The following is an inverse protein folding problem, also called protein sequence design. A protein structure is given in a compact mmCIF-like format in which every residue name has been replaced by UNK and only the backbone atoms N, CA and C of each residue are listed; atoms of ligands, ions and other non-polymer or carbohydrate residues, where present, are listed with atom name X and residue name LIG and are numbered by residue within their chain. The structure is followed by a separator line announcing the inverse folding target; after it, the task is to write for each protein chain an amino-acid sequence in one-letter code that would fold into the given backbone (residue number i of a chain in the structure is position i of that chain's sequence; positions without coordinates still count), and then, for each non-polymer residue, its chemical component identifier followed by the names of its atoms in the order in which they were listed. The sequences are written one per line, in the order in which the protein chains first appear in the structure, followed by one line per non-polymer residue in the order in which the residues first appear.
data_IF_900521751694
#
_entry.id   IF_900521751694
#
_cell.length_a   1.000
_cell.length_b   1.000
_cell.length_c   1.000
_cell.angle_alpha   90.00
_cell.angle_beta   90.00
_cell.angle_gamma   90.00
#
_symmetry.space_group_name_H-M   'P 1'
#
loop_
_entity.id
_entity.type
_entity.pdbx_description
1 polymer ?
#
# COMPACT_ATOMS: atom_id res chain seq x y z
N UNK A 1 9.31 18.11 -10.78
CA UNK A 1 8.23 19.03 -12.03
C UNK A 1 7.41 18.46 -12.41
N UNK A 2 6.04 19.30 -11.49
CA UNK A 2 4.43 19.07 -11.82
C UNK A 2 4.19 19.07 -12.87
N UNK A 3 3.68 18.07 -13.89
CA UNK A 3 3.06 18.13 -15.42
C UNK A 3 1.17 17.11 -14.39
N UNK A 4 0.45 18.65 -14.93
CA UNK A 4 -1.21 18.46 -14.54
C UNK A 4 -1.35 18.05 -16.30
N UNK A 5 -2.09 16.93 -16.35
CA UNK A 5 -2.82 16.38 -17.58
C UNK A 5 -4.08 15.98 -17.88
N UNK A 6 -5.32 16.32 -18.12
CA UNK A 6 -6.40 16.16 -18.20
C UNK A 6 -7.10 15.02 -18.21
N UNK A 7 -7.71 14.43 -17.22
CA UNK A 7 -8.39 13.37 -17.18
C UNK A 7 -9.82 13.56 -18.56
N UNK A 8 -9.62 12.56 -19.45
CA UNK A 8 -11.04 12.30 -19.82
C UNK A 8 -11.93 10.97 -19.13
N UNK A 9 -13.05 11.78 -19.29
CA UNK A 9 -14.24 11.02 -18.13
C UNK A 9 -14.65 9.79 -18.89
N UNK A 10 -13.91 8.93 -17.40
CA UNK A 10 -14.57 6.97 -18.03
C UNK A 10 -14.51 6.84 -16.15
N UNK A 11 -16.43 6.49 -16.03
CA UNK A 11 -16.77 6.15 -14.75
C UNK A 11 -16.00 6.21 -13.45
N UNK A 12 -15.68 6.57 -13.03
CA UNK A 12 -14.76 6.22 -11.60
C UNK A 12 -16.00 5.62 -10.65
N UNK A 13 -15.29 4.50 -9.95
CA UNK A 13 -15.63 4.48 -8.64
C UNK A 13 -15.56 5.11 -7.96
N UNK A 14 -16.19 5.97 -7.62
CA UNK A 14 -16.48 7.07 -6.80
C UNK A 14 -16.32 6.55 -5.30
N UNK A 15 -15.58 6.76 -4.75
CA UNK A 15 -14.98 6.94 -2.84
C UNK A 15 -16.39 6.16 -2.85
N UNK A 16 -16.60 5.21 -2.02
CA UNK A 16 -17.66 4.76 -1.09
C UNK A 16 -17.92 5.72 0.12
N UNK A 17 -18.78 6.86 0.03
CA UNK A 17 -18.76 7.76 0.73
C UNK A 17 -17.72 8.22 1.62
N UNK A 18 -17.43 9.39 0.73
CA UNK A 18 -16.46 10.70 1.69
C UNK A 18 -17.22 11.63 1.45
N UNK A 19 -18.25 12.43 0.93
CA UNK A 19 -19.06 13.70 0.60
C UNK A 19 -19.81 14.07 1.63
N UNK A 20 -20.51 13.13 2.63
CA UNK A 20 -21.00 13.80 3.96
C UNK A 20 -20.00 13.95 4.71
N UNK A 21 -19.14 14.12 5.16
CA UNK A 21 -18.75 14.44 6.69
C UNK A 21 -18.54 15.72 7.56
N UNK A 22 -19.75 16.11 6.39
CA UNK A 22 -19.80 17.79 6.14
C UNK A 22 -20.64 18.11 7.77
N UNK A 23 -21.32 17.45 8.21
CA UNK A 23 -22.53 17.54 9.50
C UNK A 23 -22.26 16.67 10.93
N UNK A 24 -20.76 16.26 11.06
CA UNK A 24 -20.96 15.61 12.44
C UNK A 24 -20.41 16.27 13.70
N UNK A 25 -20.91 15.87 14.60
CA UNK A 25 -20.62 16.83 15.65
C UNK A 25 -19.27 16.53 15.95
N UNK A 26 -18.45 17.05 16.22
CA UNK A 26 -17.05 17.05 16.92
C UNK A 26 -16.64 17.21 18.43
N UNK A 27 -15.79 16.34 18.85
CA UNK A 27 -15.38 16.65 20.06
C UNK A 27 -13.73 16.20 20.37
N UNK A 28 -13.60 17.30 21.17
CA UNK A 28 -11.76 17.32 21.65
C UNK A 28 -11.82 16.56 23.01
N UNK A 29 -11.51 15.40 22.57
CA UNK A 29 -11.04 14.76 24.19
C UNK A 29 -9.39 13.61 23.76
N UNK A 30 -9.06 13.88 25.42
CA UNK A 30 -7.58 13.59 25.23
C UNK A 30 -6.66 14.51 24.33
N UNK A 31 -6.72 15.53 24.05
CA UNK A 31 -5.74 16.13 23.00
C UNK A 31 -6.00 15.70 21.65
N UNK A 32 -6.90 14.91 21.09
CA UNK A 32 -7.45 14.69 19.81
C UNK A 32 -8.85 15.49 19.73
N UNK A 33 -9.16 15.20 18.03
CA UNK A 33 -10.62 15.90 18.42
C UNK A 33 -11.17 14.09 17.13
N UNK A 34 -12.52 14.14 17.86
CA UNK A 34 -13.30 12.88 17.28
C UNK A 34 -14.55 13.05 16.31
N UNK A 35 -15.10 12.69 15.37
CA UNK A 35 -16.31 12.32 15.82
C UNK A 35 -17.28 10.47 15.59
N UNK A 36 -18.26 11.02 15.87
CA UNK A 36 -18.59 9.52 15.78
C UNK A 36 -19.58 8.89 14.53
N UNK A 37 -19.19 8.12 14.38
CA UNK A 37 -19.71 7.52 12.87
C UNK A 37 -19.65 6.21 12.35
N UNK A 38 -20.49 5.78 11.43
CA UNK A 38 -20.60 4.47 10.76
C UNK A 38 -19.85 4.26 9.59
N UNK A 39 -18.89 3.19 9.92
CA UNK A 39 -17.80 3.04 8.34
C UNK A 39 -18.60 1.38 7.73
N UNK A 40 -18.52 1.89 6.36
CA UNK A 40 -19.37 0.32 5.72
C UNK A 40 -18.26 -0.02 4.65
N UNK A 41 -17.76 -1.38 5.21
CA UNK A 41 -16.15 -1.58 3.91
C UNK A 41 -16.71 -3.25 3.97
N UNK A 42 -16.98 -3.57 2.59
CA UNK A 42 -17.60 -5.29 1.91
C UNK A 42 -18.85 -5.38 2.53
N UNK A 43 -19.74 -4.95 2.71
CA UNK A 43 -21.07 -4.82 3.42
C UNK A 43 -21.28 -5.13 4.69
N UNK A 44 -19.74 -4.67 5.81
CA UNK A 44 -19.99 -4.96 7.36
C UNK A 44 -19.57 -3.55 7.56
N UNK A 45 -20.98 -3.16 8.55
CA UNK A 45 -20.73 -1.85 8.77
C UNK A 45 -20.15 -2.08 10.59
N UNK A 46 -19.39 -0.35 10.86
CA UNK A 46 -19.00 -0.68 12.18
C UNK A 46 -19.10 0.86 12.64
N UNK A 47 -19.55 0.25 14.20
CA UNK A 47 -19.61 2.34 14.60
C UNK A 47 -18.71 2.23 15.80
N UNK A 48 -17.85 3.59 15.88
CA UNK A 48 -17.07 4.06 16.56
C UNK A 48 -16.68 5.48 15.98
N UNK A 49 -15.24 6.03 16.94
CA UNK A 49 -14.38 7.14 16.67
C UNK A 49 -13.82 7.31 15.17
N UNK A 50 -14.23 8.01 14.66
CA UNK A 50 -12.93 8.39 13.47
C UNK A 50 -12.00 9.88 14.52
N UNK A 51 -10.59 9.55 14.03
CA UNK A 51 -9.72 11.01 14.65
C UNK A 51 -9.78 12.10 13.03
N UNK A 52 -10.45 13.07 13.38
CA UNK A 52 -10.60 13.83 12.82
C UNK A 52 -9.69 14.78 13.11
N UNK A 53 -9.28 15.95 11.67
CA UNK A 53 -8.64 17.33 11.59
C UNK A 53 -9.12 17.61 12.93
N UNK A 54 -8.38 18.72 13.58
CA UNK A 54 -8.33 20.09 14.20
C UNK A 54 -7.89 21.11 13.72
N UNK A 55 -8.75 21.93 13.89
CA UNK A 55 -8.82 23.72 13.54
C UNK A 55 -8.14 24.24 15.03
N UNK A 56 -8.07 23.50 16.29
CA UNK A 56 -7.64 24.27 17.39
C UNK A 56 -6.53 24.41 17.50
N UNK A 57 -5.63 25.86 17.20
CA UNK A 57 -4.72 26.12 17.43
C UNK A 57 -3.67 25.95 18.50
N UNK A 58 -4.28 25.30 20.31
CA UNK A 58 -3.59 25.06 21.59
C UNK A 58 -3.37 23.58 20.83
N UNK A 59 -3.86 22.92 20.07
CA UNK A 59 -3.76 20.81 19.83
C UNK A 59 -2.51 20.96 19.01
N UNK A 60 -1.36 21.04 20.14
CA UNK A 60 0.00 20.54 19.28
C UNK A 60 0.29 19.44 19.37
N UNK A 61 0.48 18.68 17.84
CA UNK A 61 1.25 17.30 18.25
C UNK A 61 2.87 17.08 17.94
N UNK A 62 3.67 16.74 19.48
CA UNK A 62 5.12 16.74 19.61
C UNK A 62 5.85 15.44 19.77
N UNK A 63 6.79 14.94 19.49
CA UNK A 63 7.44 13.53 19.81
C UNK A 63 6.56 12.58 18.91
N UNK A 64 6.50 11.32 19.66
CA UNK A 64 5.83 10.37 19.18
C UNK A 64 4.73 10.23 19.66
N UNK A 65 3.61 10.51 18.89
CA UNK A 65 1.83 10.47 19.06
C UNK A 65 1.36 9.29 18.45
N UNK A 66 0.81 8.83 19.62
CA UNK A 66 -0.35 7.36 19.84
C UNK A 66 -1.53 7.94 19.91
N UNK A 67 -2.02 7.24 19.04
CA UNK A 67 -3.52 7.58 18.79
C UNK A 67 -4.46 6.24 19.73
N UNK A 68 -5.28 6.41 20.42
CA UNK A 68 -6.17 6.24 21.79
C UNK A 68 -6.74 4.90 21.22
N UNK A 69 -7.07 3.83 21.42
CA UNK A 69 -7.76 2.80 20.60
C UNK A 69 -9.21 2.54 20.79
N UNK A 70 -9.31 3.29 21.98
CA UNK A 70 -10.65 4.01 22.28
C UNK A 70 -10.90 5.39 23.02
N UNK A 71 -12.03 6.19 22.71
CA UNK A 71 -12.53 7.15 23.68
C UNK A 71 -13.85 7.63 24.22
N UNK A 72 -13.48 7.85 25.04
CA UNK A 72 -14.95 8.32 26.00
C UNK A 72 -15.59 9.53 25.89
N UNK A 73 -16.97 9.64 25.34
CA UNK A 73 -17.64 10.82 25.19
C UNK A 73 -18.78 10.41 25.65
N UNK A 74 -19.27 11.59 26.57
CA UNK A 74 -20.61 11.87 26.96
C UNK A 74 -20.44 10.74 27.89
N UNK A 75 -19.66 10.27 28.65
CA UNK A 75 -19.72 8.87 29.51
C UNK A 75 -20.15 7.49 28.69
N UNK A 76 -20.13 7.70 27.17
CA UNK A 76 -19.98 6.35 27.07
C UNK A 76 -18.34 6.33 25.74
N UNK A 77 -18.16 4.30 25.48
CA UNK A 77 -16.76 4.39 25.26
C UNK A 77 -16.90 4.00 24.06
N UNK A 78 -16.28 4.30 22.49
CA UNK A 78 -16.26 4.15 21.39
C UNK A 78 -14.56 3.52 21.07
N UNK A 79 -14.95 2.65 20.47
CA UNK A 79 -13.37 2.41 19.54
C UNK A 79 -13.49 3.57 18.94
N UNK A 80 -11.74 3.31 18.62
CA UNK A 80 -11.63 4.40 17.64
C UNK A 80 -11.16 3.43 16.16
N UNK A 81 -12.20 3.62 15.31
CA UNK A 81 -12.10 2.85 14.33
C UNK A 81 -11.40 3.60 12.86
N UNK A 82 -11.02 4.87 12.90
CA UNK A 82 -10.78 5.44 11.70
C UNK A 82 -10.11 6.80 12.31
N UNK A 83 -9.50 7.46 11.01
CA UNK A 83 -8.53 8.11 11.19
C UNK A 83 -7.96 9.03 9.54
N UNK A 84 -8.39 10.16 9.88
CA UNK A 84 -8.36 11.11 9.07
C UNK A 84 -6.99 11.97 8.93
N UNK A 85 -6.54 12.91 10.05
CA UNK A 85 -5.41 13.42 9.87
C UNK A 85 -5.56 14.24 11.52
N UNK A 86 -4.41 14.68 12.05
CA UNK A 86 -4.50 15.03 13.33
C UNK A 86 -4.76 16.76 13.29
N UNK A 87 -4.49 17.26 12.28
CA UNK A 87 -5.04 19.40 12.01
C UNK A 87 -4.66 19.42 10.69
N UNK A 88 -5.73 20.65 10.90
CA UNK A 88 -5.61 21.15 9.40
C UNK A 88 -3.91 22.04 9.30
N UNK A 89 -3.49 22.28 10.93
CA UNK A 89 -3.06 23.93 10.89
C UNK A 89 -1.29 22.80 10.67
N UNK A 90 -0.48 23.26 9.83
CA UNK A 90 0.89 22.93 9.74
C UNK A 90 1.67 22.71 10.84
N UNK A 91 1.81 24.14 11.81
CA UNK A 91 3.09 24.36 12.73
C UNK A 91 2.33 23.53 13.92
N UNK A 92 0.84 22.84 13.81
CA UNK A 92 0.97 22.18 14.60
C UNK A 92 1.55 20.54 15.10
N UNK A 93 1.86 20.81 13.70
CA UNK A 93 2.50 18.79 13.67
C UNK A 93 4.28 19.61 13.06
N UNK A 94 4.97 20.69 13.24
CA UNK A 94 6.37 20.82 12.96
C UNK A 94 7.21 19.90 14.00
N UNK A 95 6.79 19.54 15.14
CA UNK A 95 8.01 19.20 16.25
C UNK A 95 7.46 17.12 15.90
N UNK A 96 6.51 16.76 15.01
CA UNK A 96 5.80 15.76 15.21
C UNK A 96 6.91 14.78 14.66
N UNK A 97 7.25 13.46 15.08
CA UNK A 97 8.52 12.67 14.97
C UNK A 97 7.65 10.99 14.70
N UNK A 98 6.83 10.79 15.40
CA UNK A 98 6.06 9.10 14.76
C UNK A 98 4.76 9.59 15.19
N UNK A 99 3.84 8.72 14.37
CA UNK A 99 2.45 8.80 14.46
C UNK A 99 2.38 7.05 14.89
N UNK A 100 1.76 6.55 15.79
CA UNK A 100 1.26 5.41 16.21
C UNK A 100 -0.15 4.86 15.68
N UNK A 101 -0.97 4.37 15.03
CA UNK A 101 -1.94 3.95 15.18
C UNK A 101 -2.31 2.92 15.65
N UNK A 102 -3.44 2.33 16.60
CA UNK A 102 -3.52 1.55 17.12
C UNK A 102 -4.61 0.52 16.46
N UNK A 103 -4.26 -0.73 16.80
CA UNK A 103 -4.97 -2.25 16.28
C UNK A 103 -6.35 -1.95 16.74
N UNK A 104 -7.61 -2.20 16.10
CA UNK A 104 -8.51 -1.94 15.67
C UNK A 104 -9.22 -0.85 14.78
N UNK A 105 -8.43 0.01 14.28
CA UNK A 105 -8.14 1.30 12.56
C UNK A 105 -8.76 0.37 11.98
N UNK A 106 -9.78 0.50 11.11
CA UNK A 106 -10.74 0.17 9.88
C UNK A 106 -10.17 0.61 8.48
N UNK A 107 -10.22 1.99 8.35
CA UNK A 107 -10.03 3.25 7.92
C UNK A 107 -9.14 3.96 8.31
N UNK A 108 -7.72 4.34 6.90
CA UNK A 108 -7.17 5.20 7.46
C UNK A 108 -7.46 6.25 6.27
N UNK A 109 -8.09 7.44 6.33
CA UNK A 109 -8.77 7.97 4.76
C UNK A 109 -7.47 9.04 4.58
N UNK A 110 -7.06 9.60 5.43
CA UNK A 110 -5.87 10.19 4.87
C UNK A 110 -4.60 10.62 6.30
N UNK A 111 -3.35 10.69 5.46
CA UNK A 111 -2.31 11.30 6.77
C UNK A 111 -1.52 12.13 6.02
N UNK A 112 -2.42 13.26 5.96
CA UNK A 112 -2.32 14.53 5.27
C UNK A 112 -1.61 15.85 6.57
N UNK A 113 -0.92 16.48 6.00
CA UNK A 113 -0.06 17.79 6.81
C UNK A 113 1.09 17.33 7.46
N UNK A 114 1.88 16.00 7.73
CA UNK A 114 2.98 15.51 8.26
C UNK A 114 3.86 16.08 6.92
N UNK A 115 4.80 16.71 6.92
CA UNK A 115 5.35 16.80 5.90
C UNK A 115 6.96 16.51 6.54
N UNK A 116 7.35 15.52 5.87
CA UNK A 116 8.80 15.04 5.85
C UNK A 116 9.45 14.36 7.38
N UNK A 117 8.72 15.01 8.05
CA UNK A 117 9.70 14.07 9.39
C UNK A 117 9.24 12.95 10.10
N UNK A 118 7.89 12.19 9.55
CA UNK A 118 7.66 10.58 10.40
C UNK A 118 8.45 10.24 9.09
N UNK A 119 9.51 9.46 9.66
CA UNK A 119 10.14 8.70 9.09
C UNK A 119 9.58 6.89 8.19
N UNK A 120 8.87 6.41 9.43
CA UNK A 120 8.25 5.28 8.97
C UNK A 120 6.67 5.41 10.03
N UNK A 121 5.47 4.90 9.51
CA UNK A 121 4.40 4.16 9.65
C UNK A 121 3.99 2.78 9.75
N UNK A 122 3.82 2.09 10.95
CA UNK A 122 3.14 0.97 10.87
C UNK A 122 1.96 0.88 10.95
N UNK A 123 1.20 0.50 9.33
CA UNK A 123 -0.09 0.52 9.32
C UNK A 123 -0.69 -1.24 10.28
N UNK A 124 -1.84 -1.14 11.13
CA UNK A 124 -2.31 -1.83 11.91
C UNK A 124 -3.05 -3.21 11.46
N UNK A 125 -3.17 -4.69 11.66
CA UNK A 125 -2.93 -5.35 10.83
C UNK A 125 -4.98 -5.77 10.80
N UNK A 126 -5.60 -4.80 11.50
CA UNK A 126 -6.83 -4.47 11.62
C UNK A 126 -7.57 -3.77 10.31
N UNK A 127 -6.39 -3.00 9.23
CA UNK A 127 -6.67 -1.77 8.52
C UNK A 127 -7.52 -2.89 7.09
N UNK A 128 -8.69 -2.02 6.70
CA UNK A 128 -9.54 -2.51 5.68
C UNK A 128 -9.44 -1.33 4.25
N UNK A 129 -9.47 -0.44 4.88
CA UNK A 129 -9.71 0.93 3.50
C UNK A 129 -8.12 1.98 3.82
N UNK A 130 -7.78 2.15 2.61
CA UNK A 130 -6.52 2.92 2.93
C UNK A 130 -6.33 3.89 2.11
N UNK A 131 -6.34 5.37 1.99
CA UNK A 131 -6.92 6.55 1.62
C UNK A 131 -5.01 7.21 1.59
N UNK A 132 -5.10 8.50 1.60
CA UNK A 132 -3.78 9.44 0.96
C UNK A 132 -2.83 9.48 2.33
N UNK A 133 -1.69 9.30 1.51
CA UNK A 133 -0.54 9.13 2.48
C UNK A 133 -0.02 10.19 1.95
N UNK A 134 0.61 11.22 2.70
CA UNK A 134 0.90 12.81 1.80
C UNK A 134 2.43 12.55 2.03
N UNK A 135 3.42 11.64 2.16
CA UNK A 135 4.74 11.50 2.27
C UNK A 135 5.56 10.38 1.74
N UNK A 136 6.36 10.34 1.50
CA UNK A 136 7.30 8.78 0.92
C UNK A 136 8.02 8.33 2.02
N UNK A 137 7.77 7.29 2.76
CA UNK A 137 8.30 6.49 3.64
C UNK A 137 9.57 5.81 2.64
N UNK A 138 10.75 5.00 4.37
CA UNK A 138 12.14 4.49 3.19
C UNK A 138 11.30 3.32 3.24
N UNK A 139 10.69 2.72 3.78
CA UNK A 139 9.67 1.45 3.85
C UNK A 139 8.08 1.60 4.39
N UNK A 140 6.97 0.99 3.75
CA UNK A 140 6.18 0.47 4.01
C UNK A 140 5.80 -0.67 3.27
N UNK A 141 4.55 -1.43 4.43
CA UNK A 141 3.96 -2.67 4.70
C UNK A 141 2.96 -2.61 4.50
N UNK A 142 1.95 -3.21 3.14
CA UNK A 142 0.47 -2.87 3.24
C UNK A 142 -0.03 -4.21 3.56
N UNK A 143 -1.01 -4.25 4.58
CA UNK A 143 -1.13 -5.35 5.40
C UNK A 143 -2.04 -6.34 4.76
N UNK A 144 -2.51 -7.41 4.74
CA UNK A 144 -3.12 -8.30 4.08
C UNK A 144 -4.76 -8.21 4.39
N UNK A 145 -5.20 -7.44 5.22
CA UNK A 145 -5.92 -7.41 5.49
C UNK A 145 -7.12 -5.86 4.51
N UNK A 146 -6.07 -5.41 4.04
CA UNK A 146 -6.63 -4.27 3.26
C UNK A 146 -7.27 -4.61 1.90
N UNK A 147 -7.91 -3.96 2.01
CA UNK A 147 -9.23 -4.34 0.69
C UNK A 147 -9.40 -3.77 -0.31
N UNK A 148 -8.79 -2.10 0.44
CA UNK A 148 -8.95 -1.32 -0.61
C UNK A 148 -8.05 0.09 -0.50
N UNK A 149 -7.19 -0.02 -1.46
CA UNK A 149 -6.58 1.34 -1.72
C UNK A 149 -6.62 2.15 -2.61
N UNK A 150 -7.12 3.91 -1.80
CA UNK A 150 -8.25 4.24 -2.63
C UNK A 150 -8.21 5.23 -3.85
N UNK A 151 -8.31 5.73 -4.54
CA UNK A 151 -8.23 6.51 -6.31
C UNK A 151 -7.37 8.06 -5.24
N UNK A 152 -6.30 7.93 -6.41
CA UNK A 152 -4.69 9.22 -5.83
C UNK A 152 -4.89 8.59 -4.35
N UNK A 153 -4.91 7.91 -3.63
CA UNK A 153 -4.13 7.54 -2.48
C UNK A 153 -2.61 7.80 -2.44
N UNK A 154 -1.82 7.74 -3.33
CA UNK A 154 -0.71 7.89 -3.59
C UNK A 154 0.30 7.48 -2.48
N UNK A 155 0.21 6.56 -1.63
CA UNK A 155 0.40 5.71 -0.84
C UNK A 155 2.12 5.08 -1.55
N UNK A 156 3.04 5.80 -0.95
CA UNK A 156 4.51 5.75 -1.58
C UNK A 156 5.38 5.84 -0.36
N UNK A 157 6.39 4.52 -0.86
CA UNK A 157 7.75 4.59 -0.01
C UNK A 157 9.03 4.11 -0.73
N UNK A 158 10.03 4.16 -0.61
CA UNK A 158 11.15 3.51 -1.41
C UNK A 158 11.02 2.04 -1.94
N UNK A 159 10.74 1.43 -0.42
CA UNK A 159 10.33 -0.13 -0.63
C UNK A 159 9.29 -0.42 -0.40
N UNK A 160 8.23 -0.72 -1.22
CA UNK A 160 6.67 -1.17 -0.55
C UNK A 160 6.93 -2.80 -0.44
N UNK A 161 6.00 -3.38 0.28
CA UNK A 161 5.60 -4.14 0.70
C UNK A 161 4.46 -4.54 0.56
N UNK A 162 3.85 -5.83 -0.22
CA UNK A 162 2.17 -5.60 -0.19
C UNK A 162 1.95 -7.27 0.30
N UNK A 163 1.26 -7.49 1.46
CA UNK A 163 0.87 -9.19 1.94
C UNK A 163 0.26 -9.53 0.80
N UNK A 164 0.46 -10.95 1.01
CA UNK A 164 -1.32 -11.95 0.65
C UNK A 164 -2.35 -11.16 1.48
N UNK A 165 -3.69 -11.05 0.58
CA UNK A 165 -4.30 -10.65 1.18
C UNK A 165 -5.19 -9.72 0.79
N UNK A 166 -4.17 -8.19 0.15
CA UNK A 166 -4.29 -7.08 -0.34
C UNK A 166 -5.22 -7.01 -1.48
N UNK A 167 -6.19 -6.56 -1.78
CA UNK A 167 -7.06 -6.66 -2.78
C UNK A 167 -7.14 -5.78 -3.80
N UNK A 168 -7.79 -4.54 -4.19
CA UNK A 168 -7.74 -3.56 -4.73
C UNK A 168 -7.03 -2.80 -4.67
N UNK A 169 -6.62 -2.02 -5.85
CA UNK A 169 -5.41 -0.99 -5.89
C UNK A 169 -5.88 -0.22 -6.75
N UNK A 170 -6.56 1.05 -6.47
CA UNK A 170 -7.51 2.16 -7.50
C UNK A 170 -6.17 3.02 -8.08
N UNK A 171 -6.96 3.38 -9.64
CA UNK A 171 -5.58 4.32 -10.53
C UNK A 171 -5.29 5.57 -9.11
N UNK A 172 -3.84 5.99 -9.93
CA UNK A 172 -2.70 6.39 -8.64
C UNK A 172 -2.90 6.51 -7.38
N UNK A 173 -3.04 5.52 -7.05
CA UNK A 173 -3.07 4.69 -5.73
C UNK A 173 -1.33 4.49 -4.90
N UNK A 174 -0.59 3.94 -5.87
CA UNK A 174 0.60 3.30 -5.23
C UNK A 174 1.71 4.22 -5.96
N UNK A 175 2.87 3.87 -5.24
CA UNK A 175 4.17 4.77 -5.34
C UNK A 175 5.59 4.00 -4.97
N UNK A 176 6.07 3.62 -5.53
CA UNK A 176 7.39 2.84 -4.91
C UNK A 176 8.54 3.24 -5.66
N UNK A 177 10.14 2.88 -5.30
CA UNK A 177 11.06 2.85 -5.73
C UNK A 177 11.88 1.75 -5.96
N UNK A 178 11.09 0.36 -5.66
CA UNK A 178 11.58 -0.95 -5.77
C UNK A 178 12.42 -1.08 -6.75
N UNK A 179 13.59 -2.18 -7.25
CA UNK A 179 14.18 -2.82 -8.17
C UNK A 179 12.95 -4.21 -8.12
N UNK A 180 12.90 -4.40 -7.05
CA UNK A 180 11.71 -5.76 -7.59
C UNK A 180 10.50 -5.56 -6.32
N UNK A 181 9.72 -5.94 -7.07
CA UNK A 181 8.18 -5.52 -6.52
C UNK A 181 7.47 -7.36 -6.69
N UNK A 182 6.66 -7.65 -5.64
CA UNK A 182 5.81 -8.62 -5.72
C UNK A 182 4.51 -8.62 -5.24
N UNK A 183 3.95 -8.84 -6.55
CA UNK A 183 2.07 -8.72 -6.64
C UNK A 183 1.81 -9.97 -6.08
N UNK A 184 0.77 -9.76 -4.80
CA UNK A 184 0.16 -10.54 -4.33
C UNK A 184 -1.29 -11.13 -5.33
N UNK A 185 -1.20 -12.26 -5.43
CA UNK A 185 -1.99 -13.52 -6.10
C UNK A 185 -3.58 -12.67 -5.63
N UNK A 186 -4.11 -12.30 -4.32
CA UNK A 186 -4.95 -11.70 -4.03
C UNK A 186 -5.73 -10.44 -4.86
N UNK A 187 -4.13 -9.57 -5.03
CA UNK A 187 -4.67 -8.34 -5.19
C UNK A 187 -5.17 -8.03 -6.90
N UNK A 188 -5.50 -7.13 -7.50
CA UNK A 188 -6.19 -6.23 -8.78
C UNK A 188 -5.88 -4.70 -8.82
N UNK A 189 -5.34 -4.49 -9.52
CA UNK A 189 -4.59 -3.07 -9.96
C UNK A 189 -5.27 -2.59 -11.30
N UNK A 190 -6.25 -1.42 -10.67
CA UNK A 190 -6.88 -0.77 -11.96
C UNK A 190 -5.47 0.05 -12.83
N UNK A 191 -5.98 0.69 -13.88
CA UNK A 191 -5.62 1.40 -15.10
C UNK A 191 -4.60 2.69 -13.90
N UNK A 192 -3.34 2.64 -14.41
CA UNK A 192 -2.22 3.43 -13.89
C UNK A 192 -1.98 3.28 -12.18
N UNK A 193 -2.41 2.32 -11.92
CA UNK A 193 -2.74 2.41 -10.39
C UNK A 193 -1.20 2.01 -9.40
N UNK A 194 -0.24 2.12 -10.35
CA UNK A 194 1.55 2.06 -9.39
C UNK A 194 2.33 2.92 -10.56
N UNK A 195 2.93 3.70 -9.78
CA UNK A 195 3.98 4.25 -10.38
C UNK A 195 5.52 3.71 -9.87
N UNK A 196 6.31 3.36 -10.26
CA UNK A 196 7.75 2.58 -9.92
C UNK A 196 8.59 2.44 -11.15
N UNK A 197 9.07 4.01 -10.98
CA UNK A 197 10.06 4.07 -11.83
C UNK A 197 11.68 3.41 -11.99
N UNK A 198 11.71 3.24 -10.40
CA UNK A 198 13.25 1.99 -10.59
C UNK A 198 12.86 0.58 -10.79
N UNK A 199 11.95 0.28 -10.90
CA UNK A 199 11.24 -1.44 -11.18
C UNK A 199 12.07 -1.95 -12.27
N UNK A 200 12.61 -3.13 -11.96
CA UNK A 200 13.55 -3.61 -12.90
C UNK A 200 13.19 -4.78 -13.01
N UNK A 201 12.65 -6.12 -11.90
CA UNK A 201 11.87 -7.38 -12.17
C UNK A 201 10.19 -6.82 -11.26
N UNK A 202 9.50 -7.16 -12.16
CA UNK A 202 7.99 -7.59 -11.15
C UNK A 202 7.65 -9.14 -11.36
N UNK A 203 7.51 -9.72 -10.37
CA UNK A 203 7.23 -11.05 -10.09
C UNK A 203 5.40 -11.00 -9.45
N UNK A 204 4.53 -11.77 -10.18
CA UNK A 204 3.27 -11.70 -9.96
C UNK A 204 3.22 -13.39 -9.01
N UNK A 205 2.67 -13.18 -7.81
CA UNK A 205 2.17 -14.58 -7.32
C UNK A 205 1.16 -15.49 -7.86
N UNK A 206 1.00 -16.64 -8.11
CA UNK A 206 0.23 -17.47 -8.09
C UNK A 206 -0.94 -16.81 -7.59
N UNK A 207 -2.19 -16.83 -9.31
CA UNK A 207 -3.62 -16.34 -8.44
C UNK A 207 -4.40 -16.94 -7.17
N UNK A 208 -4.88 -16.51 -6.28
CA UNK A 208 -5.73 -17.43 -5.48
C UNK A 208 -7.00 -16.73 -5.57
N UNK A 209 -7.80 -18.14 -5.44
CA UNK A 209 -9.38 -17.18 -5.37
C UNK A 209 -10.06 -16.98 -6.76
N UNK A 210 -10.22 -15.98 -7.59
CA UNK A 210 -11.28 -15.65 -8.88
C UNK A 210 -10.36 -15.79 -9.76
N UNK A 211 -10.40 -16.66 -10.27
CA UNK A 211 -9.31 -16.82 -12.18
C UNK A 211 -9.55 -15.86 -13.04
N UNK A 212 -10.93 -15.52 -13.05
CA UNK A 212 -11.61 -14.98 -14.37
C UNK A 212 -11.84 -13.02 -14.24
N UNK A 213 -11.61 -12.59 -13.61
CA UNK A 213 -11.18 -11.12 -12.79
C UNK A 213 -10.07 -10.95 -13.52
N UNK A 214 -10.08 -9.19 -14.11
CA UNK A 214 -8.89 -8.83 -14.20
C UNK A 214 -8.21 -8.38 -13.13
N UNK A 215 -6.66 -9.01 -13.30
CA UNK A 215 -6.28 -8.47 -11.84
C UNK A 215 -5.29 -7.20 -12.31
N UNK A 216 -4.46 -7.03 -13.43
CA UNK A 216 -4.14 -5.28 -13.90
C UNK A 216 -4.64 -4.92 -15.17
N UNK A 217 -4.65 -3.87 -14.71
CA UNK A 217 -5.58 -2.36 -15.76
C UNK A 217 -4.70 -1.91 -16.95
N UNK A 218 -5.13 -1.61 -17.69
CA UNK A 218 -4.67 -1.34 -18.66
C UNK A 218 -3.18 -0.12 -18.32
N UNK A 219 -2.42 -0.19 -18.35
CA UNK A 219 -1.09 0.86 -18.63
C UNK A 219 -0.91 1.08 -16.77
N UNK A 220 -0.99 -0.07 -16.12
CA UNK A 220 -1.16 -0.29 -14.57
C UNK A 220 -0.01 -0.12 -13.83
N UNK A 221 0.96 0.35 -14.81
CA UNK A 221 2.57 0.64 -14.27
C UNK A 221 3.62 1.67 -15.20
N UNK A 222 2.62 2.42 -15.94
CA UNK A 222 3.41 3.23 -16.72
C UNK A 222 4.81 3.61 -17.35
N UNK A 223 5.39 4.02 -15.76
CA UNK A 223 6.59 4.76 -15.77
C UNK A 223 7.46 3.67 -15.03
N UNK A 224 7.62 2.47 -15.45
CA UNK A 224 8.28 1.51 -14.83
C UNK A 224 9.25 1.32 -16.50
N UNK A 225 9.98 2.54 -16.96
CA UNK A 225 11.18 1.96 -17.92
C UNK A 225 12.51 1.08 -17.85
N UNK A 226 12.55 0.81 -16.70
CA UNK A 226 13.71 0.17 -16.32
C UNK A 226 13.22 -1.61 -16.42
N UNK A 227 12.57 -1.97 -16.28
CA UNK A 227 11.57 -3.18 -16.60
C UNK A 227 12.28 -3.87 -17.32
N UNK A 228 12.93 -5.27 -17.07
CA UNK A 228 13.89 -6.66 -18.04
C UNK A 228 13.06 -7.60 -17.43
N UNK A 229 12.26 -7.79 -16.39
CA UNK A 229 11.99 -8.79 -16.13
C UNK A 229 10.63 -8.98 -15.51
N UNK A 230 9.89 -9.55 -16.28
CA UNK A 230 8.33 -10.13 -15.37
C UNK A 230 8.13 -11.24 -15.16
N UNK A 231 8.23 -11.89 -13.78
CA UNK A 231 7.99 -13.17 -13.65
C UNK A 231 6.29 -13.81 -13.28
N UNK A 232 5.66 -15.17 -13.63
CA UNK A 232 4.59 -14.92 -13.45
C UNK A 232 4.56 -16.84 -12.78
N UNK A 233 4.01 -17.15 -11.55
CA UNK A 233 4.06 -18.30 -11.09
C UNK A 233 2.71 -19.06 -11.75
N UNK A 234 1.58 -18.56 -12.56
CA UNK A 234 0.30 -18.67 -12.65
C UNK A 234 0.62 -19.94 -14.20
N UNK A 235 0.06 -21.05 -13.64
CA UNK A 235 0.03 -21.82 -14.83
C UNK A 235 -1.21 -21.56 -16.19
N UNK A 236 -1.68 -20.69 -15.57
CA UNK A 236 -2.42 -20.42 -17.08
C UNK A 236 -2.46 -18.99 -16.85
N UNK A 237 -1.81 -18.31 -17.96
CA UNK A 237 -2.35 -16.49 -18.71
C UNK A 237 -3.25 -16.05 -17.36
N UNK A 238 -3.07 -15.04 -16.03
CA UNK A 238 -3.86 -14.29 -15.91
C UNK A 238 -5.03 -13.56 -16.66
N UNK A 239 -5.98 -13.16 -16.44
CA UNK A 239 -6.77 -12.18 -17.18
C UNK A 239 -6.16 -11.00 -16.81
N UNK A 240 -5.71 -10.09 -18.06
CA UNK A 240 -5.11 -8.74 -17.55
C UNK A 240 -6.49 -7.98 -18.92
N UNK A 241 -6.32 -6.58 -18.48
CA UNK A 241 -7.09 -5.76 -19.80
C UNK A 241 -5.95 -5.43 -20.78
N UNK A 242 -6.30 -5.03 -22.03
CA UNK A 242 -5.85 -4.75 -22.90
C UNK A 242 -4.83 -3.57 -23.00
N UNK A 243 -3.66 -4.04 -23.07
CA UNK A 243 -2.07 -2.54 -22.85
C UNK A 243 -2.34 -2.87 -21.80
N UNK A 244 -2.53 -4.35 -20.70
CA UNK A 244 -1.98 -3.79 -19.30
C UNK A 244 -0.48 -3.01 -19.17
N UNK A 245 0.26 -4.32 -20.29
CA UNK A 245 1.90 -3.72 -20.13
C UNK A 245 2.22 -2.63 -21.11
N UNK A 246 1.49 -1.31 -20.86
CA UNK A 246 2.00 -0.61 -22.02
C UNK A 246 2.78 0.58 -21.17
N UNK A 247 4.01 1.24 -21.60
CA UNK A 247 4.32 2.39 -21.26
C UNK A 247 4.04 3.57 -21.58
N UNK A 248 4.12 4.51 -20.68
CA UNK A 248 3.36 6.01 -21.00
C UNK A 248 4.20 6.38 -21.96
N UNK A 249 3.33 6.79 -23.20
CA UNK A 249 4.62 7.56 -24.23
C UNK A 249 4.72 8.87 -23.53
N UNK A 250 6.33 9.16 -23.50
CA UNK A 250 6.72 10.72 -23.58
C UNK A 250 6.46 11.00 -24.70
N UNK A 251 6.33 12.48 -25.49
CA UNK A 251 6.36 12.76 -26.58
C UNK A 251 5.27 12.52 -27.81
N UNK A 252 4.76 11.49 -27.69
CA UNK A 252 4.08 10.65 -28.60
C UNK A 252 4.71 9.69 -29.50
N UNK A 253 5.55 9.42 -29.25
CA UNK A 253 6.31 8.03 -30.09
C UNK A 253 5.40 7.02 -29.26
N UNK A 254 5.05 6.21 -29.86
CA UNK A 254 4.41 4.40 -29.51
C UNK A 254 5.89 4.23 -28.58
N UNK A 255 5.76 3.89 -27.34
CA UNK A 255 7.67 3.32 -26.64
C UNK A 255 6.44 1.66 -26.59
N UNK A 256 7.50 1.21 -27.04
CA UNK A 256 7.05 -0.05 -27.30
C UNK A 256 7.36 -0.55 -25.86
N UNK A 257 6.60 -0.82 -25.07
CA UNK A 257 5.91 -1.57 -23.92
C UNK A 257 6.70 -2.03 -22.81
N UNK A 258 6.84 -2.89 -21.75
CA UNK A 258 6.88 -3.69 -21.16
C UNK A 258 7.37 -4.86 -22.36
N UNK A 259 6.42 -5.43 -23.45
CA UNK A 259 7.01 -6.46 -23.98
C UNK A 259 7.48 -6.76 -24.81
N UNK A 260 8.45 -5.89 -25.14
CA UNK A 260 9.86 -5.83 -25.71
C UNK A 260 10.88 -5.42 -25.17
N UNK A 261 10.60 -4.93 -24.35
CA UNK A 261 11.93 -4.38 -22.60
C UNK A 261 12.26 -5.65 -22.25
N UNK A 262 11.23 -6.09 -21.77
CA UNK A 262 11.44 -7.27 -20.28
C UNK A 262 11.30 -8.56 -21.00
N UNK A 263 11.23 -9.75 -20.85
CA UNK A 263 11.42 -11.06 -20.76
C UNK A 263 10.52 -11.37 -19.72
N UNK A 264 10.10 -12.20 -20.09
CA UNK A 264 8.72 -13.13 -19.37
C UNK A 264 8.74 -14.38 -19.31
N UNK A 265 9.14 -14.34 -18.06
CA UNK A 265 9.13 -15.97 -17.28
C UNK A 265 8.08 -16.77 -17.07
N UNK A 266 7.76 -17.78 -17.37
CA UNK A 266 6.39 -18.77 -17.10
C UNK A 266 7.02 -20.12 -16.71
N UNK A 267 5.54 -21.00 -15.79
CA UNK A 267 6.05 -22.58 -15.40
C UNK A 267 6.33 -23.34 -17.14
N UNK A 268 7.00 -24.06 -17.09
CA UNK A 268 7.66 -24.69 -18.34
C UNK A 268 6.38 -24.79 -19.51
N UNK A 269 5.78 -25.56 -18.60
CA UNK A 269 4.57 -26.30 -18.96
C UNK A 269 3.51 -25.37 -19.61
N UNK A 270 3.56 -24.34 -19.14
CA UNK A 270 2.49 -22.79 -19.94
C UNK A 270 2.83 -21.92 -20.81
N UNK A 271 4.42 -22.33 -21.45
CA UNK A 271 4.70 -21.58 -22.43
C UNK A 271 3.90 -21.13 -23.94
N UNK A 272 3.53 -22.56 -23.94
CA UNK A 272 2.22 -22.10 -25.58
C UNK A 272 1.08 -21.75 -24.71
N UNK A 273 0.64 -22.02 -23.56
CA UNK A 273 -0.52 -20.73 -22.99
C UNK A 273 -0.32 -19.57 -23.12
N UNK A 274 0.74 -19.29 -22.46
CA UNK A 274 1.49 -17.66 -22.85
C UNK A 274 1.61 -16.88 -24.20
N UNK A 275 1.93 -17.91 -24.73
CA UNK A 275 2.12 -17.44 -26.43
C UNK A 275 0.66 -17.32 -27.35
N UNK A 276 -0.03 -18.14 -26.72
CA UNK A 276 -1.34 -18.13 -27.46
C UNK A 276 -2.82 -17.08 -26.75
N UNK A 277 -2.18 -16.22 -25.68
CA UNK A 277 -2.79 -15.52 -24.89
C UNK A 277 -2.71 -14.03 -25.88
N UNK A 278 -3.48 -13.46 -25.97
CA UNK A 278 -4.04 -11.82 -26.43
C UNK A 278 -2.72 -10.94 -26.30
N UNK A 279 -3.24 -10.88 -24.87
CA UNK A 279 -2.11 -9.82 -24.05
C UNK A 279 -0.89 -10.14 -23.98
N UNK A 280 -0.55 -11.53 -23.19
CA UNK A 280 0.40 -12.24 -22.66
C UNK A 280 1.61 -12.37 -23.94
N UNK A 281 0.83 -13.24 -25.24
CA UNK A 281 1.56 -13.69 -26.27
C UNK A 281 2.46 -12.20 -27.15
N UNK A 282 2.12 -10.97 -26.75
CA UNK A 282 2.96 -9.86 -27.52
C UNK A 282 4.28 -9.92 -26.84
N UNK A 283 4.61 -10.32 -25.62
CA UNK A 283 5.78 -10.62 -24.84
C UNK A 283 6.94 -10.73 -26.43
N UNK A 284 8.07 -10.02 -26.23
CA UNK A 284 8.63 -10.62 -27.54
C UNK A 284 9.64 -12.09 -27.32
N UNK A 285 9.95 -12.35 -26.05
CA UNK A 285 10.82 -13.52 -24.96
C UNK A 285 10.18 -14.20 -23.72
N UNK A 286 9.80 -14.96 -24.31
CA UNK A 286 8.68 -15.99 -23.81
C UNK A 286 9.42 -16.94 -22.78
N UNK A 287 10.05 -17.61 -21.95
CA UNK A 287 11.14 -18.59 -21.04
C UNK A 287 10.43 -19.15 -20.31
N UNK A 288 10.95 -19.88 -19.91
CA UNK A 288 10.66 -21.07 -18.82
C UNK A 288 11.49 -20.17 -17.52
N UNK A 289 10.85 -20.29 -15.98
CA UNK A 289 11.37 -19.95 -15.22
C UNK A 289 12.40 -20.85 -14.93
N UNK A 290 12.77 -22.01 -15.52
CA UNK A 290 14.42 -22.49 -14.77
C UNK A 290 15.18 -21.99 -15.89
N UNK A 291 14.82 -21.68 -17.15
CA UNK A 291 15.91 -21.01 -17.92
C UNK A 291 16.40 -19.69 -17.62
N UNK A 292 16.12 -19.16 -17.30
CA UNK A 292 16.82 -17.89 -16.62
C UNK A 292 16.19 -17.13 -15.46
N UNK A 293 15.80 -17.63 -14.75
CA UNK A 293 15.41 -17.36 -13.11
C UNK A 293 16.45 -18.66 -12.39
N UNK A 294 17.74 -19.09 -12.51
CA UNK A 294 18.09 -19.59 -11.63
C UNK A 294 19.26 -18.27 -11.53
N UNK A 295 18.52 -18.26 -9.85
CA UNK A 295 19.32 -17.04 -8.92
C UNK A 295 18.12 -15.59 -8.67
N UNK A 296 16.48 -16.10 -8.70
CA UNK A 296 15.95 -14.83 -7.70
C UNK A 296 15.09 -14.95 -6.83
N UNK A 297 15.40 -16.38 -6.08
CA UNK A 297 15.35 -16.97 -5.15
C UNK A 297 15.93 -18.09 -4.46
N UNK A 298 16.94 -17.58 -4.06
CA UNK A 298 18.48 -18.09 -2.98
C UNK A 298 19.14 -17.31 -2.19
N UNK A 299 19.44 -16.60 -2.71
CA UNK A 299 20.79 -15.77 -1.84
C UNK A 299 20.07 -14.37 -1.27
N UNK A 300 20.85 -14.83 0.10
CA UNK A 300 20.26 -13.86 0.76
C UNK A 300 19.29 -12.61 1.20
N UNK A 301 17.81 -13.22 1.13
CA UNK A 301 17.08 -12.21 1.32
C UNK A 301 17.37 -11.36 2.51
N UNK A 302 17.60 -9.80 1.85
CA UNK A 302 18.15 -8.70 3.02
C UNK A 302 17.29 -8.20 4.25
N UNK A 303 17.49 -7.67 5.17
CA UNK A 303 16.58 -7.47 6.29
C UNK A 303 16.36 -6.06 5.54
N UNK A 304 15.81 -5.87 5.08
CA UNK A 304 14.97 -4.51 4.36
C UNK A 304 14.08 -3.64 5.68
N UNK A 305 13.62 -4.46 6.46
CA UNK A 305 12.81 -3.57 7.87
C UNK A 305 12.95 -4.48 8.93
N UNK A 306 13.76 -3.37 9.81
CA UNK A 306 13.31 -4.54 11.47
C UNK A 306 12.38 -3.75 12.23
N UNK A 307 11.57 -4.60 13.15
CA UNK A 307 10.42 -3.78 13.74
C UNK A 307 11.00 -4.46 15.40
N UNK A 308 10.75 -3.42 16.15
CA UNK A 308 10.58 -3.78 17.37
C UNK A 308 9.15 -3.49 18.03
N UNK A 309 8.78 -4.84 18.87
CA UNK A 309 7.59 -4.62 19.17
C UNK A 309 7.73 -5.26 20.94
N UNK A 310 7.07 -4.54 22.22
CA UNK A 310 7.47 -4.98 23.40
C UNK A 310 6.50 -6.46 23.51
N UNK A 311 6.51 -6.98 24.64
CA UNK A 311 5.67 -8.04 24.66
C UNK A 311 3.61 -7.98 24.71
N UNK A 312 3.45 -6.72 24.92
CA UNK A 312 2.00 -6.67 24.30
C UNK A 312 1.55 -6.00 23.15
N UNK A 313 2.69 -6.29 22.42
CA UNK A 313 2.27 -5.92 20.60
C UNK A 313 3.04 -4.50 20.73
N UNK A 314 3.01 -3.57 21.13
CA UNK A 314 3.26 -1.97 21.12
C UNK A 314 4.82 -1.81 20.23
N UNK A 315 4.45 -1.41 19.30
CA UNK A 315 5.43 -0.66 18.41
C UNK A 315 6.32 -0.31 18.97
N UNK A 316 7.98 0.01 19.19
CA UNK A 316 9.24 0.84 19.72
C UNK A 316 9.82 1.14 18.54
N UNK A 317 10.54 2.36 18.67
CA UNK A 317 11.70 2.92 17.54
C UNK A 317 12.68 2.35 18.02
N UNK A 318 13.29 1.41 18.65
CA UNK A 318 14.37 0.73 19.45
C UNK A 318 14.11 -0.28 20.62
N UNK A 319 15.21 -1.46 20.95
CA UNK A 319 14.70 -1.88 21.68
C UNK A 319 14.86 -1.26 22.77
N UNK A 320 13.70 -1.60 23.98
CA UNK A 320 13.56 -1.38 25.22
C UNK A 320 14.88 -1.18 25.71
N UNK A 321 15.75 -0.44 26.53
CA UNK A 321 16.92 0.05 27.60
C UNK A 321 17.10 -0.78 28.95
N UNK A 322 16.00 -1.69 28.99
CA UNK A 322 15.81 -2.53 30.12
C UNK A 322 14.25 -3.50 29.60
N UNK A 323 14.71 -4.46 29.46
CA UNK A 323 13.56 -5.66 29.65
C UNK A 323 13.46 -6.69 28.15
N UNK A 324 12.28 -7.36 27.74
CA UNK A 324 12.20 -8.09 26.48
C UNK A 324 11.73 -7.25 25.58
N UNK A 325 12.61 -7.01 24.01
CA UNK A 325 11.66 -6.31 23.06
C UNK A 325 11.71 -7.55 22.34
N UNK A 326 10.41 -7.62 21.34
CA UNK A 326 10.45 -8.87 19.74
C UNK A 326 11.11 -8.02 18.71
N UNK A 327 12.25 -8.03 18.07
CA UNK A 327 12.44 -7.95 16.74
C UNK A 327 12.24 -8.99 15.78
N UNK A 328 11.39 -7.89 15.03
CA UNK A 328 10.96 -8.81 13.16
C UNK A 328 11.54 -8.39 12.75
N UNK A 329 12.56 -9.41 11.65
CA UNK A 329 13.17 -8.60 10.68
C UNK A 329 12.32 -8.97 9.47
N UNK A 330 12.24 -8.24 8.92
CA UNK A 330 11.74 -8.33 7.61
C UNK A 330 12.52 -8.74 6.53
N UNK A 331 12.27 -9.66 5.40
CA UNK A 331 13.02 -9.77 4.30
C UNK A 331 12.52 -9.40 2.93
N UNK A 332 13.88 -9.04 2.28
CA UNK A 332 13.28 -8.01 1.09
C UNK A 332 12.10 -9.13 -0.28
N UNK A 333 12.41 -10.43 0.29
CA UNK A 333 11.21 -11.54 -0.05
C UNK A 333 9.80 -11.57 0.66
N UNK A 334 9.66 -10.81 1.31
CA UNK A 334 8.16 -10.83 2.06
C UNK A 334 8.75 -11.32 3.38
N UNK A 335 9.50 -12.45 3.64
CA UNK A 335 9.60 -13.57 4.84
C UNK A 335 9.85 -12.67 5.88
N UNK A 336 9.75 -13.27 7.41
CA UNK A 336 9.90 -12.41 8.82
C UNK A 336 10.34 -13.55 9.90
N UNK A 337 11.40 -13.19 10.19
CA UNK A 337 12.12 -13.53 11.54
C UNK A 337 12.46 -12.81 12.55
N UNK A 338 11.16 -13.27 13.62
CA UNK A 338 11.35 -12.68 14.76
C UNK A 338 12.22 -12.97 15.50
N UNK A 339 12.41 -12.46 16.65
CA UNK A 339 13.74 -12.67 17.62
C UNK A 339 13.70 -12.04 18.99
N UNK A 340 13.55 -12.95 19.80
CA UNK A 340 13.57 -11.92 21.28
C UNK A 340 14.95 -11.07 21.80
N UNK A 341 15.02 -9.73 21.40
CA UNK A 341 15.91 -9.14 21.87
C UNK A 341 15.65 -8.82 23.90
N UNK A 342 16.87 -8.96 24.50
CA UNK A 342 16.85 -8.78 25.80
C UNK A 342 18.11 -7.63 26.19
N UNK A 343 17.95 -6.80 26.81
CA UNK A 343 19.12 -5.80 27.01
C UNK A 343 18.58 -5.48 28.23
#
# INVERSE_FOLDING_TARGET
MMCILAAGTLAASEPAHTEDIIDSKRYEVGGFCYCIDKLSIDGVSYSGAFVMPSDNPKLTFTGIVAVPSNVTIEEISYPVIGFTSLTTIPECIEKLEGLILPEGIRMVAEIGGARANIKNIFLPSTLQGLGHIAYQTDTLRVPGSVKQVYYDAQVGAKMLYLEDGVQNCSRYSLWCGNDTLVLPGSATFQSYSMTATELICLSIKRLTGDTEREILGESFCPYSYKIRCIVSDNVIPPKVAVNAFRLASYDGVDSPGMYDRATLFVPKASIDAYKSDPEWGRFEKIMAIEDGVNDVAADEAQVVATEYHDLYGRCLEAPAERGITIRTDVYSNGTRRCTKVLR
#
